data_IF_233745186461
#
_entry.id   IF_233745186461
#
_cell.length_a   1.000
_cell.length_b   1.000
_cell.length_c   1.000
_cell.angle_alpha   90.00
_cell.angle_beta   90.00
_cell.angle_gamma   90.00
#
_symmetry.space_group_name_H-M   'P 1'
#
loop_
_entity.id
_entity.type
_entity.pdbx_description
1 polymer ?
#
# COMPACT_ATOMS: atom_id res chain seq x y z
N UNK A 1 2.76 -8.30 26.84
CA UNK A 1 3.49 -7.17 26.30
C UNK A 1 2.83 -6.48 25.32
N UNK A 2 1.89 -5.88 25.31
CA UNK A 2 2.12 -4.40 24.14
C UNK A 2 2.25 -3.25 24.79
N UNK A 3 3.01 -3.12 23.44
CA UNK A 3 3.58 -1.68 23.55
C UNK A 3 4.42 -1.66 22.15
N UNK A 4 3.88 -0.85 21.00
CA UNK A 4 4.78 0.10 21.26
C UNK A 4 3.92 1.28 20.53
N UNK A 5 2.71 2.31 20.63
CA UNK A 5 2.36 3.09 20.16
C UNK A 5 3.59 4.30 19.99
N UNK A 6 3.82 4.47 18.38
CA UNK A 6 4.52 5.38 18.33
C UNK A 6 3.39 6.40 17.13
N UNK A 7 3.30 7.57 18.07
CA UNK A 7 2.90 8.64 17.36
C UNK A 7 3.74 8.95 15.82
N UNK A 8 2.74 9.65 15.31
CA UNK A 8 3.27 10.05 14.09
C UNK A 8 2.08 10.20 12.96
N UNK A 9 1.02 11.65 13.43
CA UNK A 9 0.09 12.16 12.56
C UNK A 9 0.70 12.30 11.11
N UNK A 10 1.09 11.71 10.40
CA UNK A 10 1.22 12.15 9.04
C UNK A 10 -0.06 12.25 8.14
N UNK A 11 -0.86 13.73 8.55
CA UNK A 11 -2.01 14.17 7.59
C UNK A 11 -1.36 14.47 6.81
N UNK A 12 -1.52 14.57 5.19
CA UNK A 12 -1.66 14.96 4.33
C UNK A 12 -2.91 15.14 3.51
N UNK A 13 -3.27 16.18 2.89
CA UNK A 13 -4.73 16.61 2.68
C UNK A 13 -4.59 16.33 1.15
N UNK A 14 -5.80 15.90 0.51
CA UNK A 14 -6.29 16.00 -0.43
C UNK A 14 -6.50 15.01 -1.68
N UNK A 15 -7.09 15.16 -3.00
CA UNK A 15 -8.11 14.63 -3.38
C UNK A 15 -8.36 13.04 -3.66
N UNK A 16 -8.98 12.25 -3.48
CA UNK A 16 -8.63 10.35 -2.79
C UNK A 16 -8.40 9.29 -4.05
N UNK A 17 -9.37 9.96 -5.04
CA UNK A 17 -10.23 8.26 -5.69
C UNK A 17 -9.70 8.39 -7.11
N UNK A 18 -9.72 9.42 -7.94
CA UNK A 18 -9.05 9.54 -9.54
C UNK A 18 -7.57 9.38 -9.41
N UNK A 19 -6.65 9.58 -8.20
CA UNK A 19 -5.57 10.14 -8.18
C UNK A 19 -4.92 8.80 -8.01
N UNK A 20 -5.28 7.85 -7.14
CA UNK A 20 -5.03 6.73 -6.77
C UNK A 20 -5.19 5.18 -8.16
N UNK A 21 -6.01 5.43 -9.04
CA UNK A 21 -6.26 4.97 -10.21
C UNK A 21 -5.62 5.01 -11.31
N UNK A 22 -4.72 6.50 -11.28
CA UNK A 22 -4.05 6.57 -12.24
C UNK A 22 -2.37 6.50 -12.22
N UNK A 23 -2.41 6.60 -11.01
CA UNK A 23 -0.83 5.91 -10.76
C UNK A 23 -0.63 4.50 -10.87
N UNK A 24 -1.80 3.73 -10.56
CA UNK A 24 -1.58 2.24 -10.66
C UNK A 24 -1.79 1.92 -12.11
N UNK A 25 -2.23 2.94 -13.04
CA UNK A 25 -2.73 2.47 -14.78
C UNK A 25 -1.13 2.75 -15.45
N UNK A 26 -0.57 3.86 -15.21
CA UNK A 26 0.69 4.38 -15.81
C UNK A 26 2.04 3.81 -16.13
N UNK A 27 1.79 2.61 -14.79
CA UNK A 27 3.30 1.85 -14.68
C UNK A 27 3.44 0.66 -14.47
N UNK A 28 2.07 -0.36 -14.58
CA UNK A 28 2.40 -1.39 -14.32
C UNK A 28 3.21 -2.27 -15.14
N UNK A 29 3.41 -1.96 -16.01
CA UNK A 29 4.46 -2.74 -17.26
C UNK A 29 6.42 -2.83 -16.75
N UNK A 30 6.31 -2.37 -15.39
CA UNK A 30 7.52 -2.54 -15.39
C UNK A 30 7.80 -2.09 -13.62
N UNK A 31 7.17 -3.50 -12.93
CA UNK A 31 7.02 -3.59 -11.58
C UNK A 31 7.77 -4.99 -11.69
N UNK A 32 8.93 -4.67 -10.21
CA UNK A 32 9.03 -5.98 -10.31
C UNK A 32 8.49 -6.97 -9.70
N UNK A 33 8.93 -8.48 -10.14
CA UNK A 33 7.56 -9.30 -9.46
C UNK A 33 7.99 -9.55 -8.17
N UNK A 34 7.45 -9.00 -6.96
CA UNK A 34 7.56 -9.11 -5.76
C UNK A 34 6.26 -9.67 -5.09
N UNK A 35 6.50 -10.60 -4.72
CA UNK A 35 5.34 -11.97 -3.63
C UNK A 35 5.72 -11.32 -2.70
N UNK A 36 4.34 -10.51 -2.23
CA UNK A 36 3.74 -9.87 -0.86
C UNK A 36 2.85 -11.36 -0.35
N UNK A 37 3.09 -11.71 0.73
CA UNK A 37 2.04 -12.62 1.88
C UNK A 37 0.80 -11.64 2.83
N UNK A 38 -0.18 -12.28 2.36
CA UNK A 38 -1.85 -11.61 2.83
C UNK A 38 -1.47 -10.90 4.23
N UNK A 39 -0.68 -11.87 5.21
CA UNK A 39 -0.66 -11.09 6.70
C UNK A 39 0.56 -9.50 6.24
N UNK A 40 1.35 -9.39 5.54
CA UNK A 40 2.16 -8.60 4.86
C UNK A 40 1.56 -7.05 4.39
N UNK A 41 0.35 -8.05 3.25
CA UNK A 41 -0.54 -6.26 3.24
C UNK A 41 -1.51 -6.22 3.95
N UNK A 42 -1.34 -6.59 5.19
CA UNK A 42 -2.65 -6.82 6.10
C UNK A 42 -2.30 -5.73 7.07
N UNK A 43 -0.77 -5.68 7.41
CA UNK A 43 -0.04 -4.24 8.27
C UNK A 43 -0.34 -3.42 7.84
N UNK A 44 -1.00 -2.42 7.13
CA UNK A 44 -1.06 -1.65 6.11
C UNK A 44 -2.84 -1.20 5.69
N UNK A 45 -3.61 -0.31 6.45
CA UNK A 45 -5.01 0.08 5.83
C UNK A 45 -5.00 1.37 4.76
N UNK A 46 -5.90 1.70 4.68
CA UNK A 46 -6.17 2.69 3.57
C UNK A 46 -5.67 3.77 4.16
N UNK A 47 -5.72 4.04 5.43
CA UNK A 47 -4.86 5.29 5.55
C UNK A 47 -3.54 5.22 5.20
N UNK A 48 -2.94 4.56 5.48
CA UNK A 48 -1.10 4.48 5.42
C UNK A 48 -1.18 4.39 3.45
N UNK A 49 -1.66 3.64 2.72
CA UNK A 49 -1.35 4.13 1.41
C UNK A 49 -1.86 5.25 0.99
N UNK A 50 -2.75 5.84 1.68
CA UNK A 50 -3.04 7.50 1.04
C UNK A 50 -1.30 8.46 1.24
N UNK A 51 -0.85 8.37 2.46
CA UNK A 51 0.67 8.84 3.02
C UNK A 51 1.62 8.44 1.67
N UNK A 52 1.91 6.69 1.54
CA UNK A 52 2.53 5.95 0.42
C UNK A 52 2.35 7.15 -0.55
N UNK A 53 1.12 7.16 -1.04
CA UNK A 53 0.81 7.77 -2.23
C UNK A 53 1.76 9.16 -2.60
N UNK A 54 1.50 9.93 -1.44
CA UNK A 54 1.83 11.59 -1.39
C UNK A 54 3.39 10.91 -1.19
N UNK A 55 4.28 10.13 -0.83
CA UNK A 55 5.45 10.01 -0.61
C UNK A 55 6.19 9.47 -2.22
N UNK A 56 5.22 8.40 -2.95
CA UNK A 56 5.76 8.16 -4.51
C UNK A 56 5.35 9.42 -5.07
N UNK A 57 4.77 10.28 -5.27
CA UNK A 57 4.55 11.49 -5.39
C UNK A 57 5.28 12.72 -5.54
N UNK A 58 6.04 13.14 -4.61
CA UNK A 58 6.85 13.81 -4.31
C UNK A 58 8.59 13.32 -4.58
N UNK A 59 8.70 12.10 -5.01
CA UNK A 59 9.65 11.71 -5.61
C UNK A 59 10.91 12.05 -4.69
N UNK A 60 11.06 12.08 -3.38
CA UNK A 60 12.25 12.82 -2.55
C UNK A 60 12.82 11.64 -2.36
N UNK A 61 13.79 11.56 -2.75
CA UNK A 61 14.93 10.25 -2.84
C UNK A 61 14.89 9.79 -1.07
N UNK A 62 15.62 11.20 -0.25
CA UNK A 62 15.55 10.54 0.92
C UNK A 62 13.92 10.19 2.09
N UNK A 63 13.02 10.96 1.94
CA UNK A 63 11.42 9.80 2.44
C UNK A 63 11.28 8.85 1.45
N UNK A 64 11.77 9.15 0.41
CA UNK A 64 11.19 7.23 -0.21
C UNK A 64 12.17 6.20 0.06
N UNK A 65 13.71 6.39 0.78
CA UNK A 65 14.16 6.04 1.08
C UNK A 65 13.62 5.41 1.96
N UNK A 66 13.28 6.07 3.44
CA UNK A 66 13.17 6.37 4.80
C UNK A 66 11.26 5.18 4.89
N UNK A 67 10.89 5.30 4.12
CA UNK A 67 9.44 4.83 4.31
C UNK A 67 9.63 3.90 3.56
N UNK A 68 10.62 3.23 2.70
CA UNK A 68 10.82 1.77 1.66
C UNK A 68 11.45 1.23 3.25
N UNK A 69 12.57 1.76 3.79
CA UNK A 69 13.38 0.68 4.82
C UNK A 69 12.32 0.57 6.05
N UNK A 70 11.25 1.33 6.70
CA UNK A 70 10.26 1.33 7.79
C UNK A 70 9.25 0.38 7.21
N UNK A 71 8.78 0.16 5.67
CA UNK A 71 7.94 -0.17 5.33
C UNK A 71 8.30 -2.18 5.41
N UNK A 72 10.01 -2.08 4.88
CA UNK A 72 10.70 -3.56 5.20
C UNK A 72 10.60 -3.77 5.83
N UNK A 73 11.07 -2.99 7.19
CA UNK A 73 11.39 -3.52 8.63
C UNK A 73 10.15 -4.06 9.20
N UNK A 74 8.99 -3.54 9.03
CA UNK A 74 7.58 -3.71 9.50
C UNK A 74 6.60 -4.93 9.06
N UNK A 75 6.85 -5.12 7.57
CA UNK A 75 6.66 -6.55 7.37
C UNK A 75 7.58 -7.35 7.67
N UNK A 76 9.03 -7.17 8.10
CA UNK A 76 9.41 -8.74 7.91
C UNK A 76 9.98 -8.90 6.33
N UNK A 77 10.28 -7.75 5.48
CA UNK A 77 10.42 -8.22 4.06
C UNK A 77 11.67 -7.99 3.84
N UNK A 78 12.35 -8.89 2.58
CA UNK A 78 13.69 -8.87 2.65
C UNK A 78 13.65 -8.34 0.48
N UNK A 79 14.05 -6.88 0.76
CA UNK A 79 14.12 -6.17 -0.86
C UNK A 79 14.58 -6.99 -1.85
N UNK A 80 15.80 -7.56 -1.55
CA UNK A 80 16.95 -7.80 -2.64
C UNK A 80 17.46 -6.66 -3.57
N UNK A 81 17.78 -6.65 -4.75
CA UNK A 81 18.91 -5.93 -5.46
C UNK A 81 17.60 -4.77 -6.16
N UNK A 82 16.44 -4.61 -5.60
CA UNK A 82 15.43 -3.89 -5.85
C UNK A 82 15.61 -1.98 -5.67
N UNK A 83 15.35 -1.31 -6.08
CA UNK A 83 15.42 -0.35 -5.40
C UNK A 83 13.99 0.32 -4.36
N UNK A 84 14.58 1.56 -3.93
CA UNK A 84 13.43 1.82 -3.19
C UNK A 84 12.22 2.58 -3.24
N UNK A 85 12.26 2.87 -4.30
CA UNK A 85 11.08 3.19 -5.19
C UNK A 85 10.10 1.82 -5.82
N UNK A 86 11.07 1.27 -6.22
CA UNK A 86 10.68 0.22 -7.05
C UNK A 86 9.77 -0.90 -6.05
N UNK A 87 10.40 -1.38 -4.93
CA UNK A 87 10.15 -1.72 -3.85
C UNK A 87 8.53 -0.71 -3.21
N UNK A 88 8.56 0.20 -3.54
CA UNK A 88 7.17 0.97 -2.50
C UNK A 88 6.06 1.04 -3.77
N UNK A 89 6.31 0.70 -4.89
CA UNK A 89 5.40 0.79 -6.16
C UNK A 89 5.00 -0.34 -5.75
N UNK A 90 5.45 -2.06 -6.17
CA UNK A 90 5.15 -2.72 -6.13
C UNK A 90 4.35 -3.21 -4.55
N UNK A 91 4.86 -2.61 -3.73
CA UNK A 91 4.26 -2.73 -2.42
C UNK A 91 2.48 -1.70 -2.67
N UNK A 92 2.98 -1.05 -2.39
CA UNK A 92 1.17 -0.18 -3.04
C UNK A 92 0.44 -0.75 -3.80
N UNK A 93 0.84 -1.45 -4.99
CA UNK A 93 -0.17 -2.21 -6.13
C UNK A 93 -0.78 -3.31 -5.55
N UNK A 94 0.08 -3.93 -4.92
CA UNK A 94 -0.54 -5.17 -4.23
C UNK A 94 -1.02 -4.80 -2.80
N UNK A 95 -1.23 -3.91 -2.20
CA UNK A 95 -1.90 -4.13 -0.93
C UNK A 95 -2.84 -3.00 -1.49
N UNK A 96 -3.48 -1.88 -2.50
CA UNK A 96 -4.48 -2.09 -3.74
C UNK A 96 -5.22 -2.81 -4.05
N UNK A 97 -4.29 -3.94 -4.71
CA UNK A 97 -5.48 -5.08 -5.28
C UNK A 97 -6.09 -6.03 -4.29
N UNK A 98 -5.08 -5.92 -3.06
CA UNK A 98 -6.40 -6.71 -1.69
C UNK A 98 -7.04 -5.77 -1.43
N UNK A 99 -7.13 -4.85 -1.28
CA UNK A 99 -8.57 -4.03 -0.85
C UNK A 99 -9.91 -3.86 -1.79
N UNK A 100 -9.25 -3.57 -3.26
CA UNK A 100 -9.89 -4.31 -4.19
C UNK A 100 -10.85 -5.26 -4.31
N UNK A 101 -10.15 -6.42 -4.19
CA UNK A 101 -10.30 -8.02 -3.75
C UNK A 101 -11.49 -8.39 -2.61
N UNK A 102 -11.06 -7.68 -1.34
CA UNK A 102 -11.65 -7.67 -0.39
C UNK A 102 -13.22 -6.83 -0.15
N UNK A 103 -13.14 -5.54 -1.07
CA UNK A 103 -14.54 -4.73 -1.26
C UNK A 103 -15.33 -5.66 -2.26
N UNK A 104 -15.11 -6.47 -3.35
CA UNK A 104 -15.69 -7.00 -4.64
C UNK A 104 -15.94 -8.34 -3.81
N UNK A 105 -15.66 -9.12 -2.77
CA UNK A 105 -15.81 -10.10 -2.01
C UNK A 105 -16.93 -9.61 -0.84
N UNK A 106 -16.78 -8.35 -0.20
CA UNK A 106 -17.74 -7.98 0.56
C UNK A 106 -19.27 -7.37 0.10
N UNK A 107 -19.05 -6.95 -0.98
CA UNK A 107 -20.42 -6.45 -1.98
C UNK A 107 -21.17 -7.78 -2.12
N UNK A 108 -20.53 -8.95 -3.20
CA UNK A 108 -21.03 -10.98 -3.34
C UNK A 108 -22.10 -11.21 -2.09
N UNK A 109 -21.24 -11.03 -0.72
CA UNK A 109 -21.45 -11.20 0.67
C UNK A 109 -22.97 -10.85 1.02
N UNK A 110 -22.93 -9.04 0.69
CA UNK A 110 -24.31 -8.64 0.86
C UNK A 110 -25.31 -9.27 0.16
N UNK A 111 -24.77 -9.06 -1.43
CA UNK A 111 -26.18 -9.74 -2.16
C UNK A 111 -26.55 -11.03 -2.22
N UNK A 112 -26.12 -11.72 -1.49
CA UNK A 112 -26.08 -13.12 -1.16
C UNK A 112 -27.25 -13.44 0.26
N UNK A 113 -27.13 -12.39 0.94
CA UNK A 113 -27.82 -12.18 2.29
C UNK A 113 -29.14 -11.08 1.91
N UNK A 114 -29.68 -10.74 0.99
CA UNK A 114 -30.65 -9.90 0.78
C UNK A 114 -31.73 -10.80 0.00
N UNK A 115 -31.75 -11.83 -0.39
CA UNK A 115 -32.24 -12.58 -1.21
C UNK A 115 -33.07 -13.64 -0.10
N UNK A 116 -33.58 -13.63 1.01
CA UNK A 116 -34.58 -13.88 2.06
C UNK A 116 -35.66 -13.49 2.71
#
# INVERSE_FOLDING_TARGET
RAGDLVAGTWVLRTPKQKLLRDMADDNAAHQPNLAFTPAQLDAYGIKELQVLEQVLRTRDKPTVRAVADRIAGKIEFTRGDVTDLEFLRAYYHAVRGRLESRLLMGRRRKDKFDLS
#
